data_IF_789611286464
#
_entry.id   IF_789611286464
#
_cell.length_a   1.000
_cell.length_b   1.000
_cell.length_c   1.000
_cell.angle_alpha   90.00
_cell.angle_beta   90.00
_cell.angle_gamma   90.00
#
_symmetry.space_group_name_H-M   'P 1'
#
loop_
_entity.id
_entity.type
_entity.pdbx_description
1 polymer ?
#
# COMPACT_ATOMS: atom_id res chain seq x y z
N UNK A 1 14.67 -2.27 -7.60
CA UNK A 1 15.48 -3.62 -8.04
C UNK A 1 17.00 -3.30 -7.95
N UNK A 2 17.65 -4.12 -7.11
CA UNK A 2 19.17 -3.71 -7.34
C UNK A 2 19.66 -4.03 -8.67
N UNK A 3 20.76 -3.13 -9.46
CA UNK A 3 21.50 -3.13 -10.01
C UNK A 3 22.83 -2.81 -9.45
N UNK A 4 24.11 -3.13 -10.21
CA UNK A 4 25.43 -2.98 -9.25
C UNK A 4 25.65 -1.69 -9.73
N UNK A 5 26.70 -0.67 -9.62
CA UNK A 5 27.56 0.43 -9.84
C UNK A 5 27.73 0.43 -10.98
N UNK A 6 28.48 -0.95 -11.49
CA UNK A 6 29.02 -1.40 -12.86
C UNK A 6 27.49 -1.28 -14.29
N UNK A 7 26.24 -1.86 -14.28
CA UNK A 7 25.62 -2.35 -14.86
C UNK A 7 24.77 -0.90 -14.99
N UNK A 8 25.33 0.11 -14.19
CA UNK A 8 24.42 1.07 -14.16
C UNK A 8 25.53 2.63 -14.82
N UNK A 9 26.39 2.14 -14.98
CA UNK A 9 27.25 3.19 -15.77
C UNK A 9 27.75 2.85 -17.33
N UNK A 10 27.41 1.64 -17.81
CA UNK A 10 27.22 1.01 -19.08
C UNK A 10 26.33 1.91 -19.85
N UNK A 11 26.66 1.38 -21.31
CA UNK A 11 25.85 2.14 -22.53
C UNK A 11 23.47 1.79 -22.53
N UNK A 12 23.68 0.71 -21.88
CA UNK A 12 22.81 -0.02 -21.38
C UNK A 12 22.05 -0.16 -19.94
N UNK A 13 22.30 0.97 -19.45
CA UNK A 13 21.58 1.37 -17.78
C UNK A 13 20.54 0.82 -17.31
N UNK A 14 20.07 -0.24 -17.16
CA UNK A 14 18.71 -0.72 -16.48
C UNK A 14 18.00 0.54 -15.71
N UNK A 15 16.60 0.49 -15.70
CA UNK A 15 15.94 0.90 -15.09
C UNK A 15 15.88 0.69 -13.64
N UNK A 16 16.20 1.37 -12.76
CA UNK A 16 16.24 1.46 -11.09
C UNK A 16 16.64 1.89 -10.16
N UNK A 17 16.01 1.86 -9.00
CA UNK A 17 16.94 2.39 -7.94
C UNK A 17 17.17 0.92 -6.67
N UNK A 18 18.21 0.71 -5.29
CA UNK A 18 17.77 0.11 -4.67
C UNK A 18 17.46 1.22 -3.57
N UNK A 19 15.84 0.67 -2.94
CA UNK A 19 15.44 1.90 -1.82
C UNK A 19 14.65 1.15 -0.37
N UNK A 20 14.74 -0.22 -0.77
CA UNK A 20 13.90 -0.84 0.18
C UNK A 20 14.57 0.09 2.01
N UNK A 21 15.98 -0.01 2.24
CA UNK A 21 16.43 0.46 3.99
C UNK A 21 16.32 1.89 3.82
N UNK A 22 16.26 2.73 2.26
CA UNK A 22 15.97 4.18 2.65
C UNK A 22 14.97 4.36 2.29
N UNK A 23 13.61 3.89 2.13
CA UNK A 23 12.59 4.55 1.68
C UNK A 23 11.65 4.53 3.34
N UNK A 24 11.86 3.93 4.14
CA UNK A 24 10.88 4.62 5.36
C UNK A 24 11.69 5.15 6.38
N UNK A 25 12.92 5.50 6.50
CA UNK A 25 14.00 6.79 6.90
C UNK A 25 13.59 7.93 5.87
N UNK A 26 13.50 8.07 4.63
CA UNK A 26 12.72 9.39 4.26
C UNK A 26 11.26 9.76 4.05
N UNK A 27 10.70 8.48 4.42
CA UNK A 27 9.01 9.12 4.59
C UNK A 27 9.11 9.03 6.18
N UNK A 28 9.61 9.04 7.28
CA UNK A 28 9.52 9.13 8.65
C UNK A 28 9.97 10.86 8.77
N UNK A 29 11.12 10.63 7.71
CA UNK A 29 11.58 12.30 7.73
C UNK A 29 10.22 13.36 7.20
N UNK A 30 9.93 12.81 6.17
CA UNK A 30 8.22 13.94 5.71
C UNK A 30 7.46 13.71 7.05
N UNK A 31 7.18 13.06 7.94
CA UNK A 31 6.67 12.49 8.70
C UNK A 31 6.80 14.18 9.63
N UNK A 32 7.76 13.45 10.09
CA UNK A 32 9.01 14.50 10.83
C UNK A 32 8.76 16.23 10.61
N UNK A 33 8.43 16.32 9.31
CA UNK A 33 8.70 17.76 8.80
C UNK A 33 7.17 18.28 8.92
N UNK A 34 6.12 17.32 8.70
CA UNK A 34 4.60 17.44 8.57
C UNK A 34 4.12 17.51 7.11
N UNK A 35 4.90 16.70 6.54
CA UNK A 35 4.55 16.61 5.12
C UNK A 35 3.23 15.55 5.06
N UNK A 36 3.71 14.89 5.63
CA UNK A 36 2.77 13.60 5.53
C UNK A 36 2.47 13.19 7.15
N UNK A 37 1.20 12.51 7.06
CA UNK A 37 0.57 12.30 8.53
C UNK A 37 1.36 10.73 9.21
N UNK A 38 1.34 10.40 10.74
CA UNK A 38 2.08 9.21 10.91
C UNK A 38 0.77 7.92 10.15
N UNK A 39 -0.42 8.54 10.19
CA UNK A 39 -1.43 7.94 10.07
C UNK A 39 -1.23 7.42 8.01
N UNK A 40 -0.99 8.71 7.56
CA UNK A 40 -0.98 7.95 5.79
C UNK A 40 0.26 7.18 5.79
N UNK A 41 0.89 7.52 6.10
CA UNK A 41 2.45 6.42 6.19
C UNK A 41 1.66 5.10 6.44
N UNK A 42 1.26 5.05 7.47
CA UNK A 42 0.64 3.82 8.07
C UNK A 42 -0.84 2.74 6.21
N UNK A 43 -1.35 4.09 6.34
CA UNK A 43 -2.36 3.73 5.16
C UNK A 43 -2.03 3.18 4.12
N UNK A 44 -0.39 3.88 3.74
CA UNK A 44 0.18 3.50 2.28
C UNK A 44 1.26 2.50 2.43
N UNK A 45 2.09 2.04 3.72
CA UNK A 45 2.69 1.25 3.84
C UNK A 45 2.25 -0.22 4.04
N UNK A 46 0.92 -0.21 5.17
CA UNK A 46 0.29 -1.31 5.70
C UNK A 46 -1.18 -1.89 4.91
N UNK A 47 -1.90 -0.75 5.44
CA UNK A 47 -3.52 -0.96 4.95
C UNK A 47 -3.72 -0.95 4.09
N UNK A 48 -3.48 -0.05 2.69
CA UNK A 48 -3.74 -0.40 1.65
C UNK A 48 -3.16 -1.46 0.41
N UNK A 49 -1.58 -1.41 0.75
CA UNK A 49 -1.06 -2.71 0.41
C UNK A 49 -1.84 -4.05 0.55
N UNK A 50 -2.63 -4.39 1.77
CA UNK A 50 -2.50 -5.34 2.44
C UNK A 50 -4.50 -5.79 1.56
N UNK A 51 -5.20 -4.67 1.78
CA UNK A 51 -6.53 -4.43 0.94
C UNK A 51 -6.47 -4.78 -0.39
N UNK A 52 -5.45 -4.12 -1.19
CA UNK A 52 -5.09 -4.09 -2.62
C UNK A 52 -4.75 -5.86 -3.20
N UNK A 53 -3.88 -5.96 -2.50
CA UNK A 53 -3.47 -7.32 -2.92
C UNK A 53 -3.90 -8.69 -1.92
N UNK A 54 -4.94 -8.55 -1.16
CA UNK A 54 -5.52 -9.14 0.10
C UNK A 54 -4.61 -10.21 0.60
N UNK A 55 -3.75 -9.47 0.94
CA UNK A 55 -2.68 -9.74 1.80
C UNK A 55 -3.22 -10.39 3.15
N UNK A 56 -2.60 -11.17 3.94
CA UNK A 56 -3.17 -12.23 5.34
C UNK A 56 -2.43 -10.79 6.16
N UNK A 57 -2.95 -11.24 7.48
CA UNK A 57 -2.25 -10.92 9.25
C UNK A 57 -1.31 -11.43 8.87
N UNK A 58 -0.04 -11.07 9.07
CA UNK A 58 1.23 -11.60 10.02
C UNK A 58 0.73 -11.08 11.25
N UNK A 59 0.28 -12.28 12.10
CA UNK A 59 0.61 -12.35 13.63
C UNK A 59 1.61 -12.30 14.20
N UNK A 60 1.58 -11.38 15.49
CA UNK A 60 2.57 -10.61 16.88
C UNK A 60 3.90 -10.51 15.53
N UNK A 61 3.53 -9.26 14.65
CA UNK A 61 4.28 -8.78 13.65
C UNK A 61 4.38 -7.30 13.79
N UNK A 62 5.64 -6.71 14.61
CA UNK A 62 5.49 -5.19 14.39
C UNK A 62 7.31 -4.69 14.38
N UNK A 63 7.27 -3.47 14.03
CA UNK A 63 8.41 -2.48 13.92
C UNK A 63 7.84 -1.50 14.64
N UNK A 64 9.69 -1.96 15.33
CA UNK A 64 9.69 -0.01 16.32
C UNK A 64 10.79 0.67 15.85
N UNK A 65 10.67 2.07 15.73
CA UNK A 65 11.18 3.44 15.02
C UNK A 65 11.63 4.11 15.98
N UNK A 66 12.49 4.60 15.77
CA UNK A 66 13.18 5.79 16.73
C UNK A 66 12.69 6.97 16.00
N UNK A 67 12.13 8.07 16.20
CA UNK A 67 11.71 8.99 15.80
C UNK A 67 12.63 10.16 15.66
N UNK A 68 13.36 10.46 16.65
CA UNK A 68 13.87 11.72 17.12
C UNK A 68 15.53 11.37 16.33
N UNK A 69 15.78 9.93 16.58
CA UNK A 69 17.51 9.52 15.16
C UNK A 69 17.44 10.51 14.43
N UNK A 70 18.39 10.91 14.45
CA UNK A 70 19.07 11.60 13.57
C UNK A 70 20.36 11.35 12.71
N UNK A 71 20.45 10.91 11.40
CA UNK A 71 21.34 10.34 10.91
C UNK A 71 21.83 10.43 9.48
N UNK A 72 22.82 10.43 9.05
CA UNK A 72 23.39 10.66 6.94
C UNK A 72 23.50 9.15 6.36
N UNK A 73 22.18 9.48 5.67
CA UNK A 73 22.45 8.19 4.61
C UNK A 73 23.87 7.69 3.75
N UNK A 74 24.32 6.25 4.08
CA UNK A 74 25.81 6.43 4.11
C UNK A 74 25.97 6.01 2.25
N UNK A 75 26.97 6.05 1.24
CA UNK A 75 27.47 5.71 0.42
C UNK A 75 26.68 4.45 -0.35
N UNK A 76 27.08 3.60 0.76
CA UNK A 76 26.31 2.38 0.28
C UNK A 76 25.73 1.31 2.00
N UNK A 77 24.61 1.01 1.61
CA UNK A 77 23.48 0.12 3.16
C UNK A 77 24.42 -0.94 2.63
N UNK A 78 23.85 -1.29 4.25
CA UNK A 78 24.16 -2.29 4.97
C UNK A 78 24.26 -3.79 4.04
N UNK A 79 22.97 -4.04 3.56
CA UNK A 79 22.40 -5.57 3.14
C UNK A 79 21.94 -5.01 1.49
N UNK A 80 21.94 -4.00 1.63
CA UNK A 80 21.62 -4.18 -0.40
C UNK A 80 22.98 -4.86 -1.04
N UNK A 81 22.44 -5.72 -2.25
CA UNK A 81 23.61 -6.48 -2.60
C UNK A 81 23.96 -4.83 -3.85
N UNK A 82 23.40 -4.23 -3.83
CA UNK A 82 24.21 -2.94 -5.01
C UNK A 82 24.94 -2.05 -4.46
N UNK A 83 25.02 -2.35 -3.35
CA UNK A 83 26.53 -1.41 -2.46
C UNK A 83 26.45 -0.18 -2.89
N UNK A 84 25.18 0.55 -3.38
CA UNK A 84 25.46 2.00 -4.13
C UNK A 84 23.38 2.80 -3.40
N UNK A 85 23.31 3.87 -3.32
CA UNK A 85 22.08 4.77 -2.57
C UNK A 85 21.89 6.07 -3.64
N UNK A 86 20.92 6.56 -4.18
CA UNK A 86 21.14 7.73 -4.78
C UNK A 86 20.29 8.75 -3.71
N UNK A 87 20.84 8.40 -2.70
CA UNK A 87 20.21 9.23 -1.13
C UNK A 87 21.29 9.12 -0.81
N UNK A 88 22.83 9.01 -0.82
CA UNK A 88 23.93 9.26 -0.11
C UNK A 88 23.87 10.56 -0.04
N UNK A 89 24.70 10.88 1.34
CA UNK A 89 24.53 11.82 1.54
C UNK A 89 23.56 12.85 2.45
N UNK A 90 22.49 12.56 2.04
CA UNK A 90 21.06 13.11 2.67
C UNK A 90 20.75 12.92 4.46
N UNK A 91 20.34 13.85 5.00
CA UNK A 91 19.96 13.84 6.47
C UNK A 91 18.76 13.39 6.67
N UNK A 92 18.10 12.42 7.27
CA UNK A 92 16.98 12.02 7.34
C UNK A 92 16.83 12.09 9.42
N UNK A 93 15.32 12.03 9.68
CA UNK A 93 15.56 12.10 10.74
C UNK A 93 14.18 10.28 10.76
N UNK A 94 14.58 9.45 11.73
CA UNK A 94 13.68 8.20 11.93
C UNK A 94 14.62 7.29 11.69
N UNK A 95 14.65 6.09 12.46
CA UNK A 95 15.66 5.00 12.43
C UNK A 95 14.82 3.88 12.57
N UNK A 96 14.93 2.37 11.90
CA UNK A 96 14.36 1.25 12.29
C UNK A 96 15.19 0.97 13.67
N UNK A 97 14.88 0.56 14.67
CA UNK A 97 15.74 0.22 16.02
C UNK A 97 15.34 -1.08 16.24
N UNK A 98 13.99 -1.83 15.82
CA UNK A 98 13.76 -3.64 15.78
C UNK A 98 12.44 -3.72 15.00
N UNK A 99 12.49 -5.11 14.90
CA UNK A 99 11.38 -5.51 13.55
C UNK A 99 11.14 -7.14 14.27
N UNK A 100 10.06 -7.56 14.18
CA UNK A 100 9.85 -8.25 14.73
C UNK A 100 8.32 -9.35 14.18
N UNK A 101 9.23 -10.12 13.81
CA UNK A 101 8.18 -11.04 12.60
C UNK A 101 7.41 -12.40 13.06
N UNK A 102 6.34 -12.55 13.75
CA UNK A 102 5.57 -13.70 13.75
C UNK A 102 6.03 -14.16 15.34
N UNK A 103 6.51 -12.74 16.16
CA UNK A 103 7.10 -13.51 17.30
C UNK A 103 8.20 -13.26 17.66
N UNK A 104 9.29 -13.29 16.63
CA UNK A 104 10.67 -13.27 16.46
C UNK A 104 11.39 -12.43 16.60
N UNK A 105 12.79 -12.18 16.64
CA UNK A 105 13.43 -10.82 16.85
C UNK A 105 14.04 -10.92 15.60
N UNK A 106 13.75 -10.11 14.03
CA UNK A 106 14.23 -10.43 12.92
C UNK A 106 15.26 -9.47 12.79
N UNK A 107 15.31 -8.32 13.17
CA UNK A 107 16.08 -7.08 13.34
C UNK A 107 16.19 -6.41 14.79
N UNK A 108 17.59 -5.74 14.48
CA UNK A 108 17.84 -5.52 16.21
C UNK A 108 19.28 -4.61 15.70
N UNK A 109 18.94 -2.53 15.49
CA UNK A 109 20.17 -1.77 15.49
C UNK A 109 21.40 -2.33 14.28
N UNK A 110 20.71 -2.53 13.11
CA UNK A 110 21.58 -3.23 12.07
C UNK A 110 22.13 -4.02 11.61
N UNK A 111 21.55 -5.33 12.52
CA UNK A 111 21.44 -6.45 12.24
C UNK A 111 20.64 -7.57 12.57
N UNK A 112 20.57 -8.21 10.86
CA UNK A 112 19.54 -9.21 10.79
C UNK A 112 19.97 -10.44 11.70
N UNK A 113 18.91 -11.27 12.28
CA UNK A 113 18.87 -11.84 13.31
C UNK A 113 18.23 -13.44 12.67
N UNK A 114 17.41 -13.12 11.93
CA UNK A 114 16.47 -15.05 11.64
C UNK A 114 17.81 -14.80 9.98
N UNK A 115 17.36 -16.60 10.07
CA UNK A 115 18.43 -16.99 9.12
C UNK A 115 17.44 -17.15 7.81
N UNK A 116 17.99 -17.43 6.68
CA UNK A 116 17.76 -17.51 5.34
C UNK A 116 16.73 -18.60 5.20
N UNK A 117 15.43 -18.52 4.81
CA UNK A 117 14.50 -19.69 4.66
C UNK A 117 13.23 -19.27 5.82
N UNK A 118 13.53 -18.55 6.95
CA UNK A 118 12.15 -18.30 7.73
C UNK A 118 11.34 -17.62 7.22
N UNK A 119 11.50 -16.64 5.85
CA UNK A 119 10.43 -16.33 4.78
C UNK A 119 9.12 -17.50 4.44
N UNK A 120 7.96 -17.31 5.21
CA UNK A 120 6.98 -18.56 4.51
C UNK A 120 6.03 -17.05 3.21
N UNK A 121 5.45 -18.36 1.97
CA UNK A 121 4.71 -17.72 1.41
C UNK A 121 3.11 -17.73 1.91
N UNK A 122 2.75 -16.24 1.53
CA UNK A 122 1.44 -15.83 2.44
C UNK A 122 0.56 -15.99 1.60
N UNK A 123 0.35 -16.65 0.25
CA UNK A 123 -1.11 -17.80 -0.29
C UNK A 123 -0.72 -18.72 0.24
N UNK A 124 0.27 -19.65 0.33
CA UNK A 124 0.28 -21.14 1.33
C UNK A 124 -0.63 -21.23 2.98
N UNK A 125 0.40 -20.07 3.39
CA UNK A 125 0.32 -19.88 4.98
C UNK A 125 -1.61 -19.66 4.91
N UNK A 126 -2.57 -19.39 4.34
CA UNK A 126 -3.52 -18.68 4.23
C UNK A 126 -4.30 -20.21 4.73
N UNK A 127 -5.07 -20.66 5.72
CA UNK A 127 -6.38 -22.04 6.01
C UNK A 127 -7.31 -21.36 4.82
N UNK A 128 -7.15 -22.57 4.31
CA UNK A 128 -8.19 -22.66 2.97
C UNK A 128 -9.56 -22.11 3.63
N UNK A 129 -9.64 -20.70 2.98
CA UNK A 129 -10.93 -20.57 3.27
C UNK A 129 -12.06 -21.24 2.33
N UNK A 130 -12.99 -21.93 2.36
CA UNK A 130 -13.90 -23.13 1.53
C UNK A 130 -14.22 -21.59 0.61
N UNK A 131 -13.58 -22.36 -0.75
CA UNK A 131 -14.62 -21.67 -1.88
C UNK A 131 -16.45 -21.50 -1.46
N UNK A 132 -16.74 -20.81 -1.65
CA UNK A 132 -18.04 -20.95 -1.94
C UNK A 132 -18.59 -21.83 -2.42
N UNK A 133 -19.38 -23.26 -1.98
CA UNK A 133 -19.99 -23.81 -2.10
C UNK A 133 -21.44 -23.28 -2.29
N UNK A 134 -21.86 -22.62 -3.41
CA UNK A 134 -23.14 -22.34 -4.10
C UNK A 134 -23.27 -23.17 -5.26
N UNK A 135 -23.85 -24.34 -5.06
CA UNK A 135 -24.76 -24.86 -6.27
C UNK A 135 -25.96 -24.20 -5.93
N UNK A 136 -26.08 -23.37 -7.08
CA UNK A 136 -27.77 -22.87 -6.61
C UNK A 136 -27.84 -23.19 -8.14
N UNK A 137 -28.72 -24.52 -8.54
CA UNK A 137 -29.50 -24.81 -9.43
C UNK A 137 -30.56 -23.78 -9.68
N UNK A 138 -30.65 -22.68 -10.77
CA UNK A 138 -31.82 -21.91 -11.52
C UNK A 138 -32.51 -22.66 -12.30
N UNK A 139 -33.68 -22.79 -11.31
CA UNK A 139 -34.78 -23.22 -12.43
C UNK A 139 -35.85 -22.14 -12.50
N UNK A 140 -36.12 -22.10 -13.94
CA UNK A 140 -37.46 -21.23 -14.20
C UNK A 140 -36.78 -19.60 -14.78
N UNK A 141 -37.31 -18.66 -16.07
CA UNK A 141 -37.31 -17.43 -15.91
C UNK A 141 -38.37 -17.02 -14.94
N UNK A 142 -38.39 -15.80 -15.14
CA UNK A 142 -39.43 -14.83 -14.15
C UNK A 142 -40.38 -14.08 -14.97
N UNK A 143 -41.94 -14.46 -14.54
CA UNK A 143 -42.85 -14.03 -15.03
C UNK A 143 -42.74 -12.69 -14.89
N UNK A 144 -43.25 -11.39 -15.23
CA UNK A 144 -43.53 -10.53 -14.56
C UNK A 144 -44.97 -10.07 -14.85
N UNK A 145 -46.12 -9.46 -13.69
CA UNK A 145 -47.09 -9.39 -13.91
C UNK A 145 -47.35 -7.79 -14.65
N UNK A 146 -47.96 -7.13 -15.97
CA UNK A 146 -48.46 -6.30 -16.29
C UNK A 146 -48.49 -5.34 -15.23
N UNK A 147 -48.75 -3.73 -15.52
CA UNK A 147 -49.35 -2.88 -14.65
C UNK A 147 -50.07 -2.34 -15.91
N UNK A 148 -51.24 -2.21 -14.94
CA UNK A 148 -52.68 -1.77 -15.35
C UNK A 148 -52.65 -0.32 -15.65
N UNK A 149 -53.00 -0.09 -16.91
CA UNK A 149 -52.65 1.60 -17.57
C UNK A 149 -53.76 2.06 -16.87
N UNK A 150 -54.60 2.76 -16.13
CA UNK A 150 -55.90 3.86 -15.79
C UNK A 150 -55.71 5.23 -16.35
N UNK A 151 -56.10 5.60 -17.75
CA UNK A 151 -56.36 7.14 -17.92
C UNK A 151 -57.08 7.55 -16.80
N UNK A 152 -56.89 9.13 -16.40
CA UNK A 152 -57.97 10.09 -16.96
C UNK A 152 -57.82 11.12 -17.99
N UNK A 153 -58.50 11.88 -18.26
CA UNK A 153 -58.25 12.88 -19.51
C UNK A 153 -58.23 14.20 -19.06
N UNK A 154 -57.80 14.93 -20.26
CA UNK A 154 -58.02 16.42 -20.47
C UNK A 154 -57.96 17.89 -19.83
N UNK A 155 -57.02 18.32 -19.47
CA UNK A 155 -56.58 20.04 -19.92
C UNK A 155 -57.69 20.94 -19.38
N UNK A 156 -57.75 22.40 -19.09
CA UNK A 156 -56.91 22.88 -19.97
C UNK A 156 -55.71 23.61 -19.25
N UNK A 157 -54.95 24.73 -19.99
CA UNK A 157 -54.64 26.32 -19.83
C UNK A 157 -55.06 27.13 -18.95
N UNK A 158 -54.25 28.13 -18.55
CA UNK A 158 -54.01 29.61 -18.52
C UNK A 158 -53.23 30.32 -18.21
N UNK A 159 -52.79 31.46 -19.17
CA UNK A 159 -51.87 32.68 -19.52
C UNK A 159 -51.38 33.16 -18.74
N UNK A 160 -50.00 33.61 -18.21
CA UNK A 160 -49.51 34.92 -18.25
C UNK A 160 -48.27 34.99 -18.44
N UNK A 161 -47.98 36.00 -19.43
CA UNK A 161 -47.05 36.74 -19.81
C UNK A 161 -47.24 37.66 -20.11
N UNK A 162 -46.37 39.01 -19.02
CA UNK A 162 -46.61 40.26 -18.99
C UNK A 162 -44.92 41.01 -19.25
N UNK A 163 -44.59 41.17 -20.56
CA UNK A 163 -43.91 42.75 -20.98
C UNK A 163 -42.89 43.37 -19.99
N UNK A 164 -41.47 42.78 -20.51
CA UNK A 164 -40.27 43.74 -21.07
C UNK A 164 -40.72 46.07 -20.80
N UNK A 165 -40.22 46.85 -20.81
CA UNK A 165 -38.69 46.69 -20.44
C UNK A 165 -38.78 48.22 -19.68
N UNK A 166 -37.05 48.47 -19.69
CA UNK A 166 -36.66 49.64 -19.96
C UNK A 166 -34.76 49.31 -19.63
#
# INVERSE_FOLDING_TARGET
APHTVEEKTGSKSPPGFPGLETMLPLLLTAVTQGRLSMEDLINKLHHNPRRIFHLPRQPRTYIEVDLDAQWTIPEAPPFSKARWTPFAGMKVTGRVQRVVLRGEVAYVDGQVLLPPGYGEDVRESQPLSPAAASTSSVTGPPVFPAPHCTHPSSIPLSHSQHSVPS
#
